data_IF_829023418237
#
_entry.id   IF_829023418237
#
_cell.length_a   1.000
_cell.length_b   1.000
_cell.length_c   1.000
_cell.angle_alpha   90.00
_cell.angle_beta   90.00
_cell.angle_gamma   90.00
#
_symmetry.space_group_name_H-M   'P 1'
#
loop_
_entity.id
_entity.type
_entity.pdbx_description
1 polymer ?
#
# COMPACT_ATOMS: atom_id res chain seq x y z
N UNK A 1 0.28 7.89 -16.82
CA UNK A 1 0.49 6.56 -16.17
C UNK A 1 -0.14 5.26 -16.06
N UNK A 2 0.02 4.18 -15.80
CA UNK A 2 -0.55 2.93 -15.03
C UNK A 2 0.14 2.58 -14.10
N UNK A 3 -1.06 3.03 -13.24
CA UNK A 3 -0.70 2.50 -11.49
C UNK A 3 -1.63 1.11 -11.26
N UNK A 4 -0.75 0.48 -10.49
CA UNK A 4 -1.37 -0.88 -10.00
C UNK A 4 -1.13 -0.62 -8.41
N UNK A 5 -2.16 -0.66 -7.55
CA UNK A 5 -2.32 -0.07 -6.32
C UNK A 5 -3.00 -1.84 -5.29
N UNK A 6 -2.44 -2.17 -4.37
CA UNK A 6 -2.83 -2.84 -3.57
C UNK A 6 -3.08 -2.74 -2.03
N UNK A 7 -4.13 -2.75 -1.34
CA UNK A 7 -4.62 -2.40 -0.18
C UNK A 7 -5.63 -4.11 0.24
N UNK A 8 -4.91 -4.07 1.74
CA UNK A 8 -5.46 -5.13 2.18
C UNK A 8 -6.76 -4.99 3.36
N UNK A 9 -6.82 -3.73 3.66
CA UNK A 9 -8.28 -3.69 4.41
C UNK A 9 -9.15 -1.95 4.22
N UNK A 10 -9.66 -1.46 4.86
CA UNK A 10 -10.96 -0.76 4.73
C UNK A 10 -9.88 0.81 5.01
N UNK A 11 -9.42 0.73 6.01
CA UNK A 11 -8.38 2.03 6.02
C UNK A 11 -7.55 2.12 4.85
N UNK A 12 -6.91 1.32 4.44
CA UNK A 12 -6.21 1.29 3.03
C UNK A 12 -6.63 1.96 2.11
N UNK A 13 -8.22 1.11 1.39
CA UNK A 13 -9.21 1.66 0.95
C UNK A 13 -8.56 3.14 0.37
N UNK A 14 -9.51 3.54 1.89
CA UNK A 14 -9.94 5.20 2.63
C UNK A 14 -8.31 6.07 1.90
N UNK A 15 -7.60 5.24 2.15
CA UNK A 15 -6.54 6.36 1.92
C UNK A 15 -5.90 6.18 0.41
N UNK A 16 -6.05 5.35 -0.14
CA UNK A 16 -6.04 4.89 -1.58
C UNK A 16 -6.98 5.31 -2.43
N UNK A 17 -7.81 5.61 -2.11
CA UNK A 17 -9.17 6.35 -3.19
C UNK A 17 -8.46 7.70 -3.03
N UNK A 18 -7.63 8.32 -1.68
CA UNK A 18 -7.59 9.96 -1.65
C UNK A 18 -6.25 10.08 -2.53
N UNK A 19 -5.46 9.30 -2.89
CA UNK A 19 -4.14 9.14 -3.55
C UNK A 19 -4.63 8.84 -5.24
N UNK A 20 -5.80 7.51 -5.52
CA UNK A 20 -5.89 7.68 -6.87
C UNK A 20 -6.55 9.45 -7.25
N UNK A 21 -7.56 9.83 -6.34
CA UNK A 21 -7.68 10.99 -7.10
C UNK A 21 -6.97 12.22 -6.98
N UNK A 22 -5.98 12.15 -5.94
CA UNK A 22 -5.02 13.34 -6.13
C UNK A 22 -3.96 12.82 -7.68
N UNK A 23 -3.49 11.47 -8.15
CA UNK A 23 -2.62 11.33 -9.06
C UNK A 23 -3.74 11.83 -10.38
N UNK A 24 -5.13 11.44 -10.44
CA UNK A 24 -5.61 12.16 -11.53
C UNK A 24 -5.95 13.86 -12.02
N UNK A 25 -5.56 14.23 -10.75
CA UNK A 25 -5.14 15.43 -10.71
C UNK A 25 -4.01 16.37 -11.66
N UNK A 26 -2.73 15.48 -11.79
CA UNK A 26 -1.16 15.56 -11.82
C UNK A 26 -1.19 14.92 -13.00
N UNK A 27 -2.02 13.30 -13.23
CA UNK A 27 -1.93 12.80 -14.62
C UNK A 27 -3.61 12.47 -15.23
N UNK A 28 -3.19 13.15 -16.50
CA UNK A 28 -4.73 13.17 -17.11
C UNK A 28 -5.31 12.04 -17.73
N UNK A 29 -4.04 11.07 -18.06
CA UNK A 29 -4.19 9.95 -18.46
C UNK A 29 -3.59 8.90 -17.44
N UNK A 30 -4.19 8.74 -16.65
CA UNK A 30 -4.26 8.25 -15.24
C UNK A 30 -4.62 6.93 -15.38
N UNK A 31 -4.07 5.77 -15.56
CA UNK A 31 -5.06 4.20 -15.31
C UNK A 31 -5.31 3.80 -14.19
N UNK A 32 -5.86 3.25 -13.89
CA UNK A 32 -5.75 2.32 -12.30
C UNK A 32 -6.49 1.00 -12.42
N UNK A 33 -5.93 0.15 -11.85
CA UNK A 33 -5.95 -1.24 -11.60
C UNK A 33 -5.52 -1.48 -10.16
N UNK A 34 -6.32 -2.36 -9.47
CA UNK A 34 -5.98 -2.33 -7.68
C UNK A 34 -7.18 -4.12 -7.07
N UNK A 35 -6.00 -4.72 -6.08
CA UNK A 35 -7.01 -4.86 -4.80
C UNK A 35 -7.04 -4.19 -4.24
N UNK A 36 -8.48 -3.85 -3.96
CA UNK A 36 -8.90 -2.86 -3.55
C UNK A 36 -10.27 -3.13 -2.74
N UNK A 37 -11.02 -1.58 -2.31
CA UNK A 37 -12.48 -2.03 -2.18
C UNK A 37 -13.19 -0.86 -2.81
N UNK A 38 -14.56 -0.82 -2.42
CA UNK A 38 -15.64 0.31 -3.11
C UNK A 38 -15.40 1.63 -3.07
N UNK A 39 -14.68 2.14 -2.08
CA UNK A 39 -13.65 3.75 -1.91
C UNK A 39 -12.91 3.89 -3.32
N UNK A 40 -12.20 2.89 -3.64
CA UNK A 40 -11.08 3.09 -4.75
C UNK A 40 -11.90 2.52 -6.03
N UNK A 41 -12.98 2.03 -5.72
CA UNK A 41 -13.72 1.43 -7.27
C UNK A 41 -14.66 2.80 -7.58
N UNK A 42 -14.57 3.81 -6.42
CA UNK A 42 -15.51 5.04 -6.54
C UNK A 42 -14.93 6.05 -7.39
N UNK A 43 -13.17 6.15 -7.61
CA UNK A 43 -12.59 6.84 -7.90
C UNK A 43 -11.98 6.38 -9.52
N UNK A 44 -12.56 4.98 -9.65
CA UNK A 44 -12.75 4.71 -11.11
C UNK A 44 -11.63 3.94 -11.37
N UNK A 45 -11.03 3.10 -12.64
CA UNK A 45 -10.19 2.33 -12.78
C UNK A 45 -10.89 0.58 -12.95
N UNK A 46 -10.07 -0.27 -12.35
CA UNK A 46 -10.33 -1.57 -12.45
C UNK A 46 -10.30 -2.45 -11.28
N UNK A 47 -11.15 -2.77 -10.35
CA UNK A 47 -10.80 -3.77 -9.47
C UNK A 47 -10.69 -5.05 -10.01
N UNK A 48 -9.24 -5.54 -9.49
CA UNK A 48 -9.52 -6.99 -9.59
C UNK A 48 -9.65 -8.14 -8.58
N UNK A 49 -9.76 -7.69 -7.49
CA UNK A 49 -10.25 -8.40 -6.31
C UNK A 49 -10.30 -7.49 -5.08
N UNK A 50 -11.53 -7.33 -4.16
CA UNK A 50 -11.58 -6.89 -3.22
C UNK A 50 -11.29 -7.31 -2.42
N UNK A 51 -10.75 -6.10 -1.40
CA UNK A 51 -9.86 -5.88 0.28
C UNK A 51 -10.44 -7.47 1.12
N UNK A 52 -11.59 -7.49 1.34
CA UNK A 52 -12.50 -8.47 2.11
C UNK A 52 -11.80 -10.20 1.78
N UNK A 53 -11.82 -10.55 0.63
CA UNK A 53 -11.31 -11.57 -0.07
C UNK A 53 -10.31 -11.80 0.15
N UNK A 54 -9.16 -10.40 0.76
CA UNK A 54 -7.45 -10.77 0.88
C UNK A 54 -7.55 -10.81 2.13
N UNK A 55 -8.27 -10.12 3.15
CA UNK A 55 -7.76 -9.98 4.93
C UNK A 55 -8.86 -11.01 5.43
N UNK A 56 -7.91 -12.03 5.82
CA UNK A 56 -8.17 -13.10 6.96
C UNK A 56 -7.79 -12.61 8.69
N UNK A 57 -8.34 -11.92 9.46
CA UNK A 57 -7.56 -11.62 10.50
C UNK A 57 -7.49 -12.68 11.69
N UNK A 58 -6.31 -12.66 12.31
CA UNK A 58 -6.56 -13.60 13.07
C UNK A 58 -5.58 -15.25 12.84
N UNK A 59 -5.03 -16.04 14.46
CA UNK A 59 -4.44 -16.85 13.82
C UNK A 59 -5.04 -18.15 13.29
N UNK A 60 -5.95 -18.31 13.46
CA UNK A 60 -6.88 -19.65 13.20
C UNK A 60 -7.73 -19.38 11.81
N UNK A 61 -8.06 -18.15 11.25
CA UNK A 61 -8.29 -18.10 9.98
C UNK A 61 -7.65 -17.79 9.06
N UNK A 62 -6.44 -17.76 9.57
CA UNK A 62 -4.97 -17.79 8.70
C UNK A 62 -4.37 -18.95 8.37
N UNK A 63 -4.60 -19.82 9.07
CA UNK A 63 -4.25 -21.46 9.21
C UNK A 63 -4.83 -22.20 8.24
N UNK A 64 -6.49 -22.16 8.15
CA UNK A 64 -7.31 -21.95 7.79
C UNK A 64 -7.51 -21.71 6.23
N UNK A 65 -7.13 -20.80 5.75
CA UNK A 65 -7.07 -20.12 4.09
C UNK A 65 -5.61 -19.84 4.11
N UNK A 66 -4.28 -20.43 4.21
CA UNK A 66 -3.31 -20.40 3.56
C UNK A 66 -3.27 -20.51 2.15
N UNK A 67 -4.06 -21.56 1.88
CA UNK A 67 -4.18 -21.76 0.09
C UNK A 67 -5.09 -20.24 -0.54
N UNK A 68 -6.17 -19.67 0.14
CA UNK A 68 -6.78 -18.52 -0.56
C UNK A 68 -5.90 -17.54 -0.76
N UNK A 69 -4.77 -17.61 0.65
CA UNK A 69 -3.56 -16.64 0.59
C UNK A 69 -2.91 -16.56 -0.70
N UNK A 70 -2.16 -17.86 -0.53
CA UNK A 70 -1.16 -18.08 -2.38
C UNK A 70 -1.96 -17.90 -3.15
N UNK A 71 -3.12 -18.20 -3.15
CA UNK A 71 -3.92 -18.29 -4.94
C UNK A 71 -4.36 -16.87 -4.99
N UNK A 72 -4.58 -15.87 -3.88
CA UNK A 72 -4.19 -14.12 -3.99
C UNK A 72 -3.20 -13.66 -4.51
N UNK A 73 -2.10 -14.19 -4.00
CA UNK A 73 -0.59 -13.79 -4.29
C UNK A 73 -0.14 -14.02 -5.13
N UNK A 74 -0.97 -15.67 -6.39
CA UNK A 74 -0.46 -15.89 -7.35
C UNK A 74 -0.95 -14.75 -8.50
N UNK A 75 -2.19 -14.89 -8.13
CA UNK A 75 -3.00 -14.71 -8.84
C UNK A 75 -2.91 -12.85 -9.00
N UNK A 76 -2.51 -11.85 -8.27
CA UNK A 76 -1.85 -11.07 -8.11
C UNK A 76 -0.68 -10.64 -8.84
N UNK A 77 -0.19 -11.53 -8.77
CA UNK A 77 1.39 -11.22 -9.18
C UNK A 77 1.54 -11.66 -11.36
N UNK A 78 0.04 -12.70 -11.57
CA UNK A 78 -0.34 -12.86 -12.85
C UNK A 78 -0.76 -11.57 -13.67
N UNK A 79 -1.64 -11.07 -13.23
CA UNK A 79 -2.26 -9.79 -13.29
C UNK A 79 -1.16 -8.71 -13.58
N UNK A 80 -0.71 -8.37 -12.39
CA UNK A 80 0.98 -7.37 -12.40
C UNK A 80 1.36 -7.60 -13.62
N UNK A 81 1.94 -8.83 -14.26
CA UNK A 81 3.06 -9.06 -15.31
C UNK A 81 2.07 -8.86 -16.58
N UNK A 82 0.98 -9.47 -16.74
CA UNK A 82 -0.30 -9.24 -17.75
C UNK A 82 -0.80 -7.64 -18.30
N UNK A 83 -0.59 -6.52 -16.94
CA UNK A 83 -1.27 -5.48 -17.40
C UNK A 83 0.18 -4.46 -17.32
N UNK A 84 1.16 -4.84 -16.93
CA UNK A 84 2.61 -4.22 -17.06
C UNK A 84 2.31 -2.70 -16.85
N UNK A 85 1.98 -2.24 -15.42
CA UNK A 85 2.08 -0.84 -15.07
C UNK A 85 3.16 -0.34 -14.95
N UNK A 86 3.37 1.07 -15.00
CA UNK A 86 4.33 1.53 -14.80
C UNK A 86 4.72 1.87 -12.82
N UNK A 87 4.01 1.85 -11.89
CA UNK A 87 4.12 1.74 -10.90
C UNK A 87 3.26 0.49 -9.53
N UNK A 88 4.03 -0.19 -9.32
CA UNK A 88 3.49 -1.15 -8.19
C UNK A 88 3.02 0.15 -7.09
N UNK A 89 2.07 0.47 -6.64
CA UNK A 89 2.08 1.60 -5.11
C UNK A 89 1.12 0.10 -4.47
N UNK A 90 1.76 0.10 -2.85
CA UNK A 90 1.84 -1.34 -2.22
C UNK A 90 1.53 -0.40 -0.78
N UNK A 91 0.19 -0.39 -0.23
CA UNK A 91 -0.83 0.55 1.11
C UNK A 91 -0.44 -0.35 2.19
N UNK A 92 0.23 -0.22 3.28
CA UNK A 92 0.31 -0.81 4.52
C UNK A 92 0.27 -2.31 3.78
N UNK A 93 -0.64 -3.33 5.29
CA UNK A 93 -0.91 -4.83 4.45
C UNK A 93 0.82 -5.48 4.68
N UNK A 94 1.88 -5.25 5.40
CA UNK A 94 2.97 -6.17 5.40
C UNK A 94 2.88 -7.33 4.75
N UNK A 95 2.44 -8.23 5.56
CA UNK A 95 2.48 -9.42 5.05
C UNK A 95 2.10 -10.18 3.82
N UNK A 96 1.38 -9.35 3.19
CA UNK A 96 0.96 -9.55 1.53
C UNK A 96 1.93 -8.73 0.23
N UNK A 97 2.42 -7.69 0.74
CA UNK A 97 2.56 -6.39 -0.25
C UNK A 97 4.49 -6.48 0.26
N UNK A 98 4.59 -7.01 1.16
CA UNK A 98 6.65 -7.23 1.06
C UNK A 98 6.91 -8.57 0.06
N UNK A 99 5.96 -9.23 0.07
CA UNK A 99 5.80 -10.79 -0.82
C UNK A 99 5.68 -10.22 -2.46
N UNK A 100 4.53 -9.48 -2.53
CA UNK A 100 5.01 -8.92 -4.26
C UNK A 100 6.24 -8.17 -4.05
N UNK A 101 6.20 -6.87 -3.32
CA UNK A 101 7.47 -6.75 -3.85
C UNK A 101 9.06 -7.01 -4.40
N UNK A 102 8.94 -8.17 -3.08
CA UNK A 102 9.91 -8.90 -3.37
C UNK A 102 9.69 -9.88 -4.58
N UNK A 103 8.53 -10.43 -5.38
CA UNK A 103 8.48 -10.28 -6.22
C UNK A 103 8.81 -9.72 -7.83
N UNK A 104 8.22 -8.36 -7.68
CA UNK A 104 8.51 -7.11 -8.53
C UNK A 104 10.11 -7.07 -8.48
N UNK A 105 10.66 -7.50 -7.61
CA UNK A 105 12.31 -6.75 -7.32
C UNK A 105 12.93 -7.68 -8.52
N UNK A 106 12.47 -9.47 -8.15
CA UNK A 106 13.31 -10.40 -8.68
C UNK A 106 12.91 -10.96 -10.38
N UNK A 107 11.74 -10.54 -10.39
CA UNK A 107 11.15 -10.56 -11.82
C UNK A 107 10.55 -9.94 -12.91
N UNK A 108 10.78 -8.53 -12.30
CA UNK A 108 10.47 -7.40 -13.68
C UNK A 108 11.19 -6.27 -12.93
N UNK A 109 11.03 -5.24 -14.34
CA UNK A 109 11.83 -4.32 -13.51
C UNK A 109 10.56 -2.97 -13.57
N UNK A 110 9.78 -3.17 -12.58
CA UNK A 110 7.97 -2.81 -12.30
C UNK A 110 8.80 -1.98 -11.17
N UNK A 111 8.86 -0.87 -10.86
CA UNK A 111 8.97 -0.12 -9.58
C UNK A 111 8.03 -0.44 -8.13
N UNK A 112 8.22 -0.79 -6.97
CA UNK A 112 7.53 -0.89 -5.80
C UNK A 112 7.57 0.22 -4.99
N UNK A 113 6.85 1.43 -4.61
CA UNK A 113 6.85 1.98 -3.98
C UNK A 113 5.51 1.74 -2.71
N UNK A 114 5.84 2.27 -1.66
CA UNK A 114 5.36 1.95 0.07
C UNK A 114 4.46 2.68 0.24
N UNK A 115 3.56 2.82 -0.01
CA UNK A 115 2.73 3.93 0.76
C UNK A 115 2.30 3.78 2.43
N UNK A 116 2.29 4.66 3.22
CA UNK A 116 1.88 4.13 4.58
C UNK A 116 2.82 2.79 5.19
N UNK A 117 4.19 3.21 5.45
CA UNK A 117 5.57 2.59 5.74
C UNK A 117 4.62 1.52 7.15
N UNK A 118 5.34 0.12 6.54
CA UNK A 118 5.06 -0.81 7.87
C UNK A 118 5.35 -0.02 9.30
N UNK A 119 4.40 -0.95 10.01
CA UNK A 119 5.37 -0.01 11.73
C UNK A 119 6.50 -0.89 11.88
N UNK A 120 7.54 -1.20 11.90
CA UNK A 120 8.16 -2.06 12.05
C UNK A 120 8.90 -1.72 13.14
N UNK A 121 9.17 -0.28 13.67
CA UNK A 121 9.28 0.11 14.76
C UNK A 121 9.09 -0.29 15.76
N UNK A 122 7.49 -0.84 15.95
CA UNK A 122 6.83 -1.43 16.81
C UNK A 122 7.07 -3.33 17.48
N UNK A 123 7.09 -3.70 15.78
CA UNK A 123 7.44 -5.04 16.20
C UNK A 123 8.39 -5.69 14.78
N UNK A 124 8.74 -6.74 14.73
CA UNK A 124 9.12 -7.56 13.12
C UNK A 124 10.07 -5.91 12.72
N UNK A 125 10.71 -5.70 13.11
CA UNK A 125 12.13 -4.56 13.11
C UNK A 125 12.59 -5.29 11.51
N UNK A 126 13.02 -6.41 12.19
CA UNK A 126 13.72 -7.39 10.60
C UNK A 126 13.34 -7.48 9.02
N UNK A 127 12.08 -6.98 9.18
CA UNK A 127 11.45 -6.43 7.63
C UNK A 127 12.21 -5.25 6.94
N UNK A 128 13.40 -4.48 7.78
CA UNK A 128 13.74 -2.93 7.27
C UNK A 128 14.90 -3.97 6.23
N UNK A 129 15.61 -5.08 6.32
CA UNK A 129 16.07 -5.64 5.13
C UNK A 129 15.42 -5.87 3.64
N UNK A 130 13.98 -6.42 3.56
CA UNK A 130 13.45 -6.37 2.82
C UNK A 130 13.01 -5.31 2.32
N UNK A 131 12.62 -4.25 2.87
CA UNK A 131 12.20 -2.83 2.21
C UNK A 131 13.39 -2.36 1.88
N UNK A 132 14.52 -2.53 2.23
CA UNK A 132 15.83 -2.25 1.83
C UNK A 132 15.91 -2.14 0.26
N UNK A 133 15.58 -3.55 -0.01
CA UNK A 133 16.28 -4.61 -0.94
C UNK A 133 15.43 -4.20 -1.90
N UNK A 134 14.02 -4.21 -1.41
CA UNK A 134 12.44 -4.42 -2.43
C UNK A 134 11.71 -3.38 -2.72
N UNK A 135 11.59 -2.20 -2.33
CA UNK A 135 11.25 -1.08 -2.35
C UNK A 135 12.15 0.16 -2.90
N UNK A 136 11.10 0.65 -4.01
CA UNK A 136 12.15 1.61 -4.48
C UNK A 136 12.04 3.10 -3.74
N UNK A 137 10.78 3.62 -3.24
CA UNK A 137 9.99 4.40 -2.57
C UNK A 137 9.28 4.34 -1.59
N UNK A 138 9.85 4.71 -0.35
CA UNK A 138 8.86 4.83 0.71
C UNK A 138 7.95 5.32 1.29
N UNK A 139 6.62 6.20 1.41
CA UNK A 139 6.55 6.84 2.30
C UNK A 139 5.63 6.81 3.69
N UNK A 140 6.20 7.83 4.71
CA UNK A 140 5.44 7.97 5.96
C UNK A 140 4.36 8.56 6.38
N UNK A 141 3.51 8.53 6.82
CA UNK A 141 2.53 9.55 7.44
C UNK A 141 2.89 9.64 9.00
N UNK A 142 4.42 9.18 9.71
CA UNK A 142 4.30 9.56 11.05
C UNK A 142 5.72 10.14 10.95
N UNK A 143 5.40 11.47 11.16
CA UNK A 143 7.27 11.98 11.55
C UNK A 143 8.19 11.76 12.11
N UNK A 144 7.72 10.76 13.49
CA UNK A 144 8.49 10.03 14.16
C UNK A 144 9.68 9.03 13.25
N UNK A 145 8.99 8.70 12.35
CA UNK A 145 9.34 7.26 11.36
C UNK A 145 10.53 7.54 10.35
N UNK A 146 10.80 9.34 10.16
CA UNK A 146 11.76 10.00 9.92
C UNK A 146 13.40 9.52 10.58
N UNK A 147 13.77 9.77 11.86
CA UNK A 147 14.72 9.60 12.22
C UNK A 147 14.75 8.38 12.36
N UNK A 148 14.00 7.08 12.80
CA UNK A 148 14.03 5.32 12.80
C UNK A 148 14.29 5.11 11.30
N UNK A 149 14.05 5.43 10.21
CA UNK A 149 14.49 4.91 8.85
C UNK A 149 15.84 5.46 9.05
N UNK A 150 16.21 6.52 9.46
CA UNK A 150 17.23 7.66 8.26
C UNK A 150 18.10 7.50 8.93
N UNK A 151 17.91 7.67 10.28
CA UNK A 151 19.11 7.88 11.51
C UNK A 151 19.96 6.25 11.85
N UNK A 152 18.63 5.53 12.52
CA UNK A 152 19.10 4.07 13.01
C UNK A 152 19.29 3.00 11.75
N UNK A 153 18.38 3.08 10.72
CA UNK A 153 18.57 2.20 9.60
C UNK A 153 19.49 2.69 7.95
N UNK A 154 19.60 4.07 8.43
CA UNK A 154 20.25 4.40 7.28
C UNK A 154 19.62 4.26 5.51
N UNK A 155 18.32 5.22 5.86
CA UNK A 155 17.24 4.50 4.57
C UNK A 155 16.50 5.64 4.51
N UNK A 156 16.53 6.18 3.23
CA UNK A 156 15.83 7.60 2.76
C UNK A 156 14.44 7.34 2.94
N UNK A 157 13.16 8.03 3.57
CA UNK A 157 12.24 7.88 3.79
C UNK A 157 11.26 9.17 3.10
N UNK A 158 10.10 9.15 2.32
CA UNK A 158 9.36 10.87 2.39
C UNK A 158 7.83 11.08 3.08
N UNK A 159 8.52 12.23 4.13
CA UNK A 159 7.56 12.40 5.02
C UNK A 159 6.45 12.77 4.40
N UNK A 160 4.87 12.74 4.27
CA UNK A 160 3.95 13.09 3.74
C UNK A 160 3.03 13.73 4.30
N UNK A 161 2.91 13.42 5.50
CA UNK A 161 1.96 14.11 6.12
C UNK A 161 0.67 13.02 6.61
N UNK A 162 0.19 12.95 7.62
CA UNK A 162 -1.30 11.98 7.89
C UNK A 162 -2.27 12.70 7.15
N UNK A 163 -3.29 11.72 6.41
CA UNK A 163 -4.16 12.09 6.33
C UNK A 163 -5.21 12.22 6.41
N UNK A 164 -5.34 11.52 7.99
CA UNK A 164 -6.17 11.96 8.54
C UNK A 164 -6.32 12.97 9.32
N UNK A 165 -5.45 13.53 9.56
CA UNK A 165 -5.17 15.01 10.29
C UNK A 165 -5.82 16.40 9.59
N UNK A 166 -6.03 16.03 8.16
CA UNK A 166 -6.79 16.94 7.48
C UNK A 166 -8.58 17.11 7.58
N UNK A 167 -9.02 15.99 8.42
CA UNK A 167 -10.51 15.54 9.02
C UNK A 167 -10.97 16.37 10.35
N UNK A 168 -9.75 16.53 10.82
CA UNK A 168 -9.94 17.01 12.34
C UNK A 168 -9.94 18.65 12.44
N UNK A 169 -9.38 18.72 11.39
CA UNK A 169 -9.18 20.37 10.98
C UNK A 169 -10.26 21.49 11.24
N UNK A 170 -11.78 20.85 10.83
CA UNK A 170 -13.04 21.12 10.87
C UNK A 170 -13.86 21.05 11.99
N UNK A 171 -13.14 20.93 12.79
CA UNK A 171 -13.91 20.80 14.09
C UNK A 171 -14.36 22.60 14.20
N UNK A 172 -16.16 22.31 14.46
CA UNK A 172 -16.73 23.81 14.29
C UNK A 172 -16.25 24.26 15.87
N UNK A 173 -15.75 24.98 15.96
CA UNK A 173 -15.70 26.04 16.88
C UNK A 173 -16.70 26.43 17.92
N UNK A 174 -16.98 25.05 19.06
CA UNK A 174 -18.23 25.59 19.87
C UNK A 174 -17.77 27.12 20.87
N UNK A 175 -18.57 28.02 20.15
CA UNK A 175 -18.42 28.99 21.37
C UNK A 175 -19.80 29.10 22.23
N UNK A 176 -18.73 28.48 23.03
CA UNK A 176 -19.73 29.06 24.79
C UNK A 176 -19.79 30.56 24.97
#
# INVERSE_FOLDING_TARGET
MKYYLIVGEASGDLHASRLMRSLKKIDEFAEFRFFGGDLMAAEGGTRVKHFKELAYMGFVPVLLHLGTIFSNLKRCKEDIVKWKPDVVILVDYPGFNLKIAKFLKKNTNIPAYYYISPKIWAWKEWRIRSIKRDIAELFSILPFEVPFFEKKHRYPIHYVGNPVSYTHLTLPTIRL
#
